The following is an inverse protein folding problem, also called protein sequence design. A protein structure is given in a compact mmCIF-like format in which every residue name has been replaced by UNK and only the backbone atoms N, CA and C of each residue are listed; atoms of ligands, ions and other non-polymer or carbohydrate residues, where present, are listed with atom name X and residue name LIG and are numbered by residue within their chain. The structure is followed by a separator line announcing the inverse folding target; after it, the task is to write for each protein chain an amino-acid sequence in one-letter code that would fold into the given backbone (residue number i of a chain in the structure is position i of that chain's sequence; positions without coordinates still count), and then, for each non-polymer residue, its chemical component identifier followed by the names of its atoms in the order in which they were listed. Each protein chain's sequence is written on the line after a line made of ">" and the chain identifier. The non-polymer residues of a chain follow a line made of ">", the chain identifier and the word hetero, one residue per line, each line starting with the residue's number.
data_IF_122789523403
#
_entry.id   IF_122789523403
#
_cell.length_a   1.000
_cell.length_b   1.000
_cell.length_c   1.000
_cell.angle_alpha   90.00
_cell.angle_beta   90.00
_cell.angle_gamma   90.00
#
_symmetry.space_group_name_H-M   'P 1'
#
loop_
_entity.id
_entity.type
_entity.pdbx_description
1 polymer ?
#
# COMPACT_ATOMS: atom_id res chain seq x y z
N UNK A 1 9.48 8.26 0.62
CA UNK A 1 8.52 7.66 0.66
C UNK A 1 7.80 8.27 1.99
N UNK A 2 6.84 8.94 2.10
CA UNK A 2 5.93 8.72 3.73
C UNK A 2 5.04 7.77 3.44
N UNK A 3 4.90 7.12 5.02
CA UNK A 3 4.07 6.22 5.52
C UNK A 3 3.52 6.28 6.74
N UNK A 4 2.47 5.75 6.44
CA UNK A 4 1.08 6.00 7.48
C UNK A 4 0.64 4.52 7.67
N UNK A 5 0.20 5.00 9.18
CA UNK A 5 -0.75 3.56 10.14
C UNK A 5 -1.74 3.70 9.03
N UNK A 6 -2.70 2.02 8.46
CA UNK A 6 -3.40 2.16 7.93
C UNK A 6 -4.67 1.50 8.40
N UNK A 7 -5.81 1.96 8.89
CA UNK A 7 -6.52 1.42 9.77
C UNK A 7 -7.77 -0.28 9.39
N UNK A 8 -6.76 -0.14 8.17
CA UNK A 8 -7.43 -1.97 7.90
C UNK A 8 -6.51 -2.76 6.91
N UNK A 9 -6.73 -3.55 6.83
CA UNK A 9 -5.70 -4.58 5.91
C UNK A 9 -4.67 -5.53 6.38
N UNK A 10 -4.51 -5.46 7.55
CA UNK A 10 -3.88 -6.57 8.69
C UNK A 10 -4.81 -8.01 8.68
N UNK A 11 -5.94 -8.03 8.50
CA UNK A 11 -6.73 -9.37 8.15
C UNK A 11 -6.38 -10.13 9.60
N UNK A 12 -5.90 -11.76 9.63
CA UNK A 12 -5.39 -12.52 10.48
C UNK A 12 -3.88 -12.30 10.90
N UNK A 13 -3.45 -11.10 10.26
CA UNK A 13 -1.57 -11.42 10.79
C UNK A 13 -1.62 -11.12 12.43
N UNK A 14 -2.38 -10.22 12.53
CA UNK A 14 -1.99 -9.71 14.16
C UNK A 14 -2.44 -11.43 15.19
N UNK A 15 -3.39 -11.53 14.88
CA UNK A 15 -3.25 -13.01 15.48
C UNK A 15 -2.21 -13.96 14.99
N UNK A 16 -2.16 -14.15 13.47
CA UNK A 16 -1.02 -15.18 13.42
C UNK A 16 0.42 -15.32 13.69
N UNK A 17 0.65 -13.42 14.11
CA UNK A 17 1.75 -13.68 14.91
C UNK A 17 1.90 -12.83 16.15
N UNK A 18 0.80 -13.54 17.13
CA UNK A 18 0.30 -13.05 18.67
C UNK A 18 1.49 -13.86 19.59
N UNK A 19 2.08 -13.28 20.43
CA UNK A 19 3.13 -13.18 21.25
C UNK A 19 4.53 -13.47 20.22
N UNK A 20 4.62 -14.07 18.81
CA UNK A 20 5.68 -14.14 18.48
C UNK A 20 5.99 -12.66 18.00
N UNK A 21 5.56 -11.41 17.54
CA UNK A 21 6.28 -10.14 17.77
C UNK A 21 5.91 -9.14 18.73
N UNK A 22 7.06 -8.31 19.00
CA UNK A 22 6.67 -7.31 20.14
C UNK A 22 5.61 -6.13 19.33
N UNK A 23 6.34 -5.71 18.48
CA UNK A 23 5.90 -4.60 17.56
C UNK A 23 5.34 -4.83 16.11
N UNK A 24 3.81 -4.79 15.55
CA UNK A 24 3.81 -4.94 13.98
C UNK A 24 3.32 -3.66 13.30
N UNK A 25 4.33 -2.95 12.52
CA UNK A 25 3.36 -1.99 11.82
C UNK A 25 2.85 -1.98 10.12
N UNK A 26 2.14 -2.04 10.01
CA UNK A 26 1.14 -1.76 8.81
C UNK A 26 0.28 -0.58 8.36
N UNK A 27 1.47 -0.09 7.34
CA UNK A 27 1.54 1.60 6.54
C UNK A 27 1.09 1.25 5.55
N UNK A 28 0.58 2.45 4.66
CA UNK A 28 0.22 2.76 3.42
C UNK A 28 1.34 4.08 3.07
N UNK A 29 2.24 3.21 1.74
CA UNK A 29 3.40 4.54 0.95
C UNK A 29 2.64 5.15 0.27
N UNK A 30 3.12 6.59 0.44
CA UNK A 30 3.15 7.65 -0.47
C UNK A 30 4.23 8.31 -1.10
N UNK A 31 3.87 8.99 -2.18
CA UNK A 31 4.78 10.20 -2.34
C UNK A 31 5.39 11.34 -1.40
N UNK A 32 6.28 12.03 -1.00
CA UNK A 32 6.70 13.04 -0.25
C UNK A 32 5.51 14.07 -0.92
N UNK A 33 5.26 15.50 0.33
CA UNK A 33 4.07 16.02 0.32
C UNK A 33 2.68 15.29 -0.06
N UNK A 34 2.31 14.16 -0.27
CA UNK A 34 0.94 13.60 -0.21
C UNK A 34 0.53 14.19 1.31
N UNK A 35 0.98 13.73 1.89
CA UNK A 35 0.00 14.23 3.49
C UNK A 35 0.07 15.65 3.71
N UNK A 36 0.94 16.73 3.22
CA UNK A 36 0.56 17.71 3.27
C UNK A 36 -0.28 18.35 2.68
N UNK A 37 -0.89 18.25 1.38
CA UNK A 37 -1.56 18.27 0.33
C UNK A 37 -2.68 18.06 1.28
N UNK A 38 -3.28 16.44 1.46
CA UNK A 38 -4.49 15.82 1.74
C UNK A 38 -4.50 16.64 3.04
N UNK A 39 -3.59 16.74 4.38
CA UNK A 39 -4.34 17.78 5.59
C UNK A 39 -5.16 19.12 5.15
N UNK A 40 -4.15 19.80 3.72
CA UNK A 40 -4.69 21.36 3.14
C UNK A 40 -6.50 20.93 2.92
N UNK A 41 -6.49 19.94 1.80
CA UNK A 41 -7.64 19.71 1.64
C UNK A 41 -8.66 19.72 2.30
N UNK A 42 -7.85 18.18 3.13
CA UNK A 42 -9.46 17.14 4.54
C UNK A 42 -9.53 18.60 5.13
N UNK A 43 -8.36 18.74 6.16
CA UNK A 43 -8.80 19.63 7.58
C UNK A 43 -8.80 21.19 7.11
N UNK A 44 -8.02 21.37 6.44
CA UNK A 44 -8.17 23.26 6.28
C UNK A 44 -9.07 23.79 5.50
N UNK A 45 -9.57 22.97 4.29
CA UNK A 45 -10.70 23.11 3.48
C UNK A 45 -11.87 22.84 4.02
N UNK A 46 -11.55 21.71 5.30
CA UNK A 46 -12.83 20.90 5.75
C UNK A 46 -13.44 20.04 4.26
N UNK A 47 -13.22 19.72 3.12
CA UNK A 47 -13.48 18.96 2.17
C UNK A 47 -13.90 17.26 2.72
N UNK A 48 -13.21 17.31 4.00
CA UNK A 48 -13.62 15.93 4.71
C UNK A 48 -15.14 15.62 4.75
N UNK A 49 -16.16 16.70 4.97
CA UNK A 49 -16.95 16.55 4.88
C UNK A 49 -18.13 17.09 3.67
N UNK A 50 -17.22 17.33 2.44
CA UNK A 50 -17.88 17.17 1.54
C UNK A 50 -17.31 16.15 0.41
N UNK A 51 -17.57 14.90 0.63
CA UNK A 51 -16.74 13.74 -0.28
C UNK A 51 -17.40 13.78 -1.61
N UNK A 52 -18.33 14.14 -1.88
CA UNK A 52 -18.82 14.45 -3.23
C UNK A 52 -18.22 15.57 -4.10
N UNK A 53 -17.38 16.66 -3.43
CA UNK A 53 -17.34 17.57 -4.13
C UNK A 53 -15.55 17.15 -4.23
N UNK A 54 -15.22 16.84 -3.36
CA UNK A 54 -13.83 15.97 -3.39
C UNK A 54 -13.60 15.16 -4.18
N UNK A 55 -14.54 14.15 -4.23
CA UNK A 55 -14.75 13.24 -5.72
C UNK A 55 -14.39 13.67 -7.23
N UNK A 56 -15.66 14.99 -6.98
CA UNK A 56 -15.29 15.97 -8.42
C UNK A 56 -14.08 16.76 -8.81
N UNK A 57 -13.71 17.07 -7.80
CA UNK A 57 -12.13 17.26 -8.39
C UNK A 57 -10.91 16.96 -8.62
N UNK A 58 -11.28 15.53 -7.80
CA UNK A 58 -10.52 14.60 -8.28
C UNK A 58 -10.50 14.15 -9.41
N UNK A 59 -11.79 13.79 -9.78
CA UNK A 59 -12.41 13.03 -10.96
C UNK A 59 -12.06 13.51 -12.07
N UNK A 60 -12.30 15.23 -12.04
CA UNK A 60 -11.87 16.16 -12.89
C UNK A 60 -10.42 16.37 -13.29
N UNK A 61 -9.70 16.55 -12.03
CA UNK A 61 -8.36 17.25 -12.20
C UNK A 61 -7.27 15.78 -12.09
N UNK A 62 -7.30 14.80 -11.91
CA UNK A 62 -6.41 13.83 -11.89
C UNK A 62 -6.49 12.79 -13.28
N UNK A 63 -5.86 13.22 -14.32
CA UNK A 63 -6.04 11.51 -15.33
C UNK A 63 -5.67 10.23 -14.74
N UNK A 64 -6.07 9.30 -15.78
CA UNK A 64 -6.52 7.71 -15.22
C UNK A 64 -5.56 7.64 -15.77
N UNK A 65 -4.47 6.73 -15.35
CA UNK A 65 -2.84 5.77 -16.10
C UNK A 65 -3.14 4.83 -15.50
N UNK A 66 -2.36 3.80 -16.82
CA UNK A 66 -2.33 2.52 -16.60
C UNK A 66 -0.84 2.31 -15.94
N UNK A 67 0.37 3.45 -16.23
CA UNK A 67 1.31 3.46 -15.89
C UNK A 67 1.56 3.53 -14.11
N UNK A 68 1.04 2.23 -12.90
CA UNK A 68 1.12 2.99 -11.49
C UNK A 68 2.52 1.72 -11.35
N UNK A 69 2.65 2.11 -10.37
CA UNK A 69 3.49 1.21 -9.26
C UNK A 69 2.83 0.93 -8.22
N UNK A 70 3.29 -0.43 -7.80
CA UNK A 70 2.85 -1.19 -6.30
C UNK A 70 4.30 -1.32 -5.74
N UNK A 71 4.49 -0.97 -4.54
CA UNK A 71 5.74 -0.90 -3.40
C UNK A 71 5.42 -1.72 -2.25
N UNK A 72 6.26 -3.06 -2.31
CA UNK A 72 5.88 -3.91 -1.31
C UNK A 72 7.60 -3.46 -0.32
N UNK A 73 7.09 -3.42 0.86
CA UNK A 73 8.62 -2.88 1.64
C UNK A 73 8.26 -3.68 2.80
N UNK A 74 8.77 -4.49 3.58
CA UNK A 74 8.43 -5.12 4.58
C UNK A 74 9.85 -5.47 5.31
N UNK A 75 10.02 -5.10 6.68
CA UNK A 75 11.44 -4.87 7.45
C UNK A 75 11.08 -6.02 8.70
N UNK A 76 11.75 -7.03 9.21
CA UNK A 76 12.11 -7.74 10.16
C UNK A 76 13.20 -7.88 10.94
N UNK A 77 12.95 -7.63 12.64
CA UNK A 77 14.05 -7.46 12.78
C UNK A 77 14.40 -8.48 14.47
N UNK A 78 15.17 -9.17 14.87
CA UNK A 78 15.44 -9.98 15.77
C UNK A 78 16.23 -10.91 16.11
N UNK A 79 15.96 -11.60 16.77
CA UNK A 79 17.44 -12.47 17.07
C UNK A 79 17.58 -13.90 16.35
N UNK A 80 18.87 -14.24 15.79
CA UNK A 80 18.83 -15.27 15.21
C UNK A 80 20.16 -15.91 15.69
N UNK A 81 20.41 -16.85 16.01
CA UNK A 81 21.88 -17.38 16.12
C UNK A 81 22.16 -16.75 17.55
N UNK A 82 21.83 -16.31 18.28
CA UNK A 82 22.45 -15.21 19.43
C UNK A 82 22.69 -13.79 18.52
N UNK A 83 22.70 -13.52 17.71
CA UNK A 83 23.20 -12.60 16.84
C UNK A 83 21.61 -11.11 16.51
N UNK A 84 21.33 -9.89 17.10
CA UNK A 84 20.33 -8.82 16.24
C UNK A 84 20.56 -8.84 14.68
N UNK A 85 19.66 -9.24 14.11
CA UNK A 85 19.50 -9.56 12.56
C UNK A 85 18.29 -8.27 12.80
N UNK A 86 18.47 -8.04 11.08
CA UNK A 86 17.47 -7.29 10.54
C UNK A 86 17.66 -7.87 8.66
N UNK A 87 16.38 -8.18 8.37
CA UNK A 87 15.98 -7.79 7.25
C UNK A 87 14.58 -7.61 6.50
N UNK A 88 14.96 -7.02 5.17
CA UNK A 88 14.27 -6.18 4.29
C UNK A 88 14.10 -6.86 3.21
N UNK A 89 12.84 -7.21 3.30
CA UNK A 89 12.14 -7.56 1.66
C UNK A 89 12.03 -6.10 0.56
N UNK A 90 12.20 -5.98 -0.50
CA UNK A 90 11.66 -4.99 -0.89
C UNK A 90 11.50 -4.56 -2.77
N UNK A 91 10.34 -4.59 -2.95
CA UNK A 91 10.19 -5.42 -4.04
C UNK A 91 9.14 -4.23 -4.90
N UNK A 92 9.31 -3.32 -6.33
CA UNK A 92 8.44 -1.99 -6.88
C UNK A 92 7.77 -3.20 -8.35
N UNK A 93 6.73 -3.32 -8.11
CA UNK A 93 6.07 -4.14 -9.51
C UNK A 93 5.23 -2.85 -9.85
N UNK A 94 5.99 -3.00 -11.62
CA UNK A 94 5.00 -1.85 -12.42
C UNK A 94 4.41 -2.78 -13.22
N UNK A 95 3.62 -1.81 -13.82
CA UNK A 95 2.11 -1.76 -15.38
C UNK A 95 3.39 -2.89 -16.16
N UNK A 96 2.80 -3.93 -16.68
CA UNK A 96 3.68 -4.90 -17.56
C UNK A 96 2.40 -5.66 -18.42
N UNK A 97 2.77 -6.07 -19.63
CA UNK A 97 1.74 -6.50 -20.91
C UNK A 97 1.64 -8.65 -20.16
N UNK A 98 0.27 -8.76 -20.01
CA UNK A 98 0.21 -9.94 -19.47
C UNK A 98 -0.56 -10.51 -20.62
N UNK A 99 -0.24 -11.51 -21.72
CA UNK A 99 -0.84 -12.02 -22.75
C UNK A 99 -0.81 -11.09 -23.56
N UNK A 100 -1.37 -10.24 -24.29
CA UNK A 100 -1.44 -9.51 -25.38
C UNK A 100 -2.30 -7.77 -24.71
N UNK A 101 -2.79 -8.27 -23.56
CA UNK A 101 -3.16 -6.85 -22.83
C UNK A 101 -1.82 -6.18 -21.58
N UNK A 102 -1.85 -5.06 -21.96
CA UNK A 102 -1.46 -3.97 -20.48
C UNK A 102 -1.81 -4.29 -19.48
N UNK A 103 -1.57 -5.12 -18.51
CA UNK A 103 -2.50 -4.23 -17.05
C UNK A 103 -1.62 -3.80 -16.25
N UNK A 104 -2.15 -2.48 -15.21
CA UNK A 104 -1.26 -1.94 -14.42
C UNK A 104 -0.83 -2.95 -13.25
N UNK A 105 0.09 -2.25 -12.49
CA UNK A 105 0.68 -3.29 -11.38
C UNK A 105 -0.10 -3.54 -10.39
N UNK A 106 -1.49 -2.48 -10.15
CA UNK A 106 -2.89 -2.79 -9.05
C UNK A 106 -3.06 -4.30 -9.68
N UNK A 107 -3.80 -4.01 -10.88
CA UNK A 107 -4.31 -4.96 -11.69
C UNK A 107 -3.71 -6.51 -11.15
N UNK A 108 -2.65 -6.47 -11.57
CA UNK A 108 -1.66 -7.47 -11.80
C UNK A 108 -1.34 -8.36 -10.22
N UNK A 109 -0.88 -7.22 -8.97
CA UNK A 109 -1.17 -8.01 -7.79
C UNK A 109 -1.99 -8.36 -7.66
N UNK A 110 -3.12 -7.15 -7.48
CA UNK A 110 -4.53 -8.35 -6.54
C UNK A 110 -5.20 -9.24 -7.50
N UNK A 111 -5.05 -9.69 -9.08
CA UNK A 111 -5.32 -11.01 -9.40
C UNK A 111 -4.40 -12.19 -9.69
N UNK A 112 -3.37 -12.01 -9.44
CA UNK A 112 -2.23 -12.82 -9.05
C UNK A 112 -2.54 -13.68 -7.29
N UNK A 113 -2.33 -12.83 -6.59
CA UNK A 113 -3.56 -13.00 -5.54
C UNK A 113 -4.06 -13.93 -5.44
N UNK A 114 -5.17 -13.94 -6.31
CA UNK A 114 -6.32 -15.19 -5.59
C UNK A 114 -6.45 -15.89 -6.98
N UNK A 115 -5.60 -15.84 -8.44
CA UNK A 115 -5.58 -16.23 -9.21
C UNK A 115 -4.19 -17.78 -8.89
N UNK A 116 -3.39 -17.20 -7.65
CA UNK A 116 -2.32 -18.12 -7.26
C UNK A 116 -3.23 -19.09 -6.21
N UNK A 117 -3.91 -18.95 -4.87
CA UNK A 117 -5.59 -19.29 -4.43
C UNK A 117 -5.89 -20.29 -4.80
N UNK A 118 -6.60 -20.01 -6.02
CA UNK A 118 -7.08 -20.88 -6.51
C UNK A 118 -6.62 -21.58 -7.40
N UNK A 119 -5.15 -22.03 -8.16
CA UNK A 119 -4.43 -22.62 -8.37
C UNK A 119 -3.84 -24.09 -7.82
N UNK A 120 -4.00 -24.03 -6.55
CA UNK A 120 -3.25 -24.62 -5.18
C UNK A 120 -4.16 -26.05 -5.26
#
# INVERSE_FOLDING_TARGET
>A
YEAFNTSGGLGTLAETLKGKVRTLNYRTIRYPGHAAIMKALLNDLGLRHRRDVLKDIFESALPSTLQDVVIVFVTVSGRRNGRLLQETYANKIYSHRVGNIVRSAIQITTASGICAVLDM
#
